data_IF_625412061897
#
_entry.id   IF_625412061897
#
_cell.length_a   1.000
_cell.length_b   1.000
_cell.length_c   1.000
_cell.angle_alpha   90.00
_cell.angle_beta   90.00
_cell.angle_gamma   90.00
#
_symmetry.space_group_name_H-M   'P 1'
#
loop_
_entity.id
_entity.type
_entity.pdbx_description
1 polymer ?
#
# COMPACT_ATOMS: atom_id res chain seq x y z
N UNK A 1 -10.96 20.37 1.60
CA UNK A 1 -10.62 18.72 1.72
C UNK A 1 -10.06 18.58 2.83
N UNK A 2 -10.44 17.28 3.80
CA UNK A 2 -9.68 16.75 4.69
C UNK A 2 -7.93 16.46 3.83
N UNK A 3 -7.48 16.75 5.17
CA UNK A 3 -5.78 16.03 5.10
C UNK A 3 -5.88 14.70 5.85
N UNK A 4 -5.85 13.58 5.68
CA UNK A 4 -5.72 12.52 6.48
C UNK A 4 -4.25 11.80 5.84
N UNK A 5 -3.87 11.27 7.24
CA UNK A 5 -2.28 10.88 6.95
C UNK A 5 -2.04 9.52 7.24
N UNK A 6 -1.81 8.31 6.19
CA UNK A 6 -1.74 7.14 6.05
C UNK A 6 -0.57 6.82 6.02
N UNK A 7 -0.69 5.21 6.70
CA UNK A 7 0.83 4.89 6.91
C UNK A 7 0.85 3.31 7.03
N UNK A 8 1.23 2.91 5.81
CA UNK A 8 1.45 1.19 5.61
C UNK A 8 2.54 0.40 5.47
N UNK A 9 1.90 -0.88 5.50
CA UNK A 9 2.81 -2.01 5.37
C UNK A 9 2.84 -3.08 5.10
N UNK A 10 3.68 -3.96 4.12
CA UNK A 10 2.99 -5.25 4.22
C UNK A 10 4.24 -6.44 4.48
N UNK A 11 3.90 -7.37 4.74
CA UNK A 11 5.09 -8.52 4.90
C UNK A 11 4.78 -9.99 4.41
N UNK A 12 5.65 -10.78 4.33
CA UNK A 12 5.39 -11.94 3.58
C UNK A 12 6.78 -13.16 4.03
N UNK A 13 6.12 -14.18 4.65
CA UNK A 13 6.99 -15.57 5.30
C UNK A 13 7.19 -16.21 3.85
N UNK A 14 8.37 -16.42 3.17
CA UNK A 14 8.23 -17.20 1.72
C UNK A 14 7.93 -15.94 0.82
N UNK A 15 7.78 -15.99 -0.27
CA UNK A 15 7.69 -15.22 -1.21
C UNK A 15 7.74 -15.45 -2.55
N UNK A 16 6.11 -16.45 -2.99
CA UNK A 16 5.36 -16.68 -2.31
C UNK A 16 5.16 -17.30 -1.13
N UNK A 17 3.87 -16.73 -0.07
CA UNK A 17 3.86 -17.50 1.06
C UNK A 17 2.19 -17.25 2.04
N UNK A 18 2.42 -17.30 3.17
CA UNK A 18 0.99 -16.35 3.92
C UNK A 18 2.26 -15.02 4.60
N UNK A 19 1.20 -14.20 4.18
CA UNK A 19 1.57 -12.61 4.20
C UNK A 19 0.54 -11.98 5.26
N UNK A 20 0.70 -10.62 5.23
CA UNK A 20 -0.05 -9.86 5.97
C UNK A 20 0.20 -8.19 5.85
N UNK A 21 -0.73 -7.67 6.03
CA UNK A 21 -0.72 -6.21 5.55
C UNK A 21 -0.99 -5.30 7.12
N UNK A 22 -0.89 -3.95 7.32
CA UNK A 22 -1.31 -3.33 8.09
C UNK A 22 -1.38 -2.13 7.67
N UNK A 23 -2.19 -1.11 8.28
CA UNK A 23 -2.18 0.77 7.80
C UNK A 23 -3.08 0.94 8.94
N UNK A 24 -2.52 2.76 9.27
CA UNK A 24 -2.79 3.62 10.40
C UNK A 24 -3.46 4.63 9.17
N UNK A 25 -4.81 4.93 9.66
CA UNK A 25 -5.14 6.44 9.07
C UNK A 25 -5.11 7.11 10.15
N UNK A 26 -4.91 8.49 10.28
CA UNK A 26 -4.86 9.79 11.25
C UNK A 26 -5.54 10.77 10.25
N UNK A 27 -6.39 11.25 11.41
CA UNK A 27 -7.31 12.27 10.93
C UNK A 27 -7.39 13.21 12.31
N UNK A 28 -7.11 14.16 12.02
CA UNK A 28 -6.58 15.37 13.25
C UNK A 28 -5.68 14.27 14.33
N UNK A 29 -6.40 14.21 15.57
CA UNK A 29 -6.28 13.51 16.69
C UNK A 29 -6.92 12.00 16.83
N UNK A 30 -7.72 11.77 15.20
CA UNK A 30 -8.27 10.07 15.78
C UNK A 30 -7.33 9.43 14.95
N UNK A 31 -7.33 8.22 15.22
CA UNK A 31 -6.78 6.95 14.36
C UNK A 31 -7.38 6.11 14.12
N UNK A 32 -7.02 5.38 13.62
CA UNK A 32 -7.69 3.75 12.83
C UNK A 32 -6.64 2.79 12.48
N UNK A 33 -6.76 1.76 13.27
CA UNK A 33 -5.86 0.55 12.52
C UNK A 33 -6.66 -0.19 11.58
N UNK A 34 -6.03 -0.96 10.49
CA UNK A 34 -6.60 -2.12 10.21
C UNK A 34 -5.39 -3.15 9.67
N UNK A 35 -5.58 -4.00 9.36
CA UNK A 35 -4.43 -5.12 9.17
C UNK A 35 -5.69 -6.91 8.71
N UNK A 36 -5.10 -7.12 7.92
CA UNK A 36 -5.25 -8.06 6.94
C UNK A 36 -3.99 -9.26 6.46
N UNK A 37 -4.58 -10.28 5.83
CA UNK A 37 -3.39 -11.30 5.71
C UNK A 37 -4.23 -12.32 4.68
N UNK A 38 -3.32 -13.17 4.04
CA UNK A 38 -3.40 -14.71 2.69
C UNK A 38 -2.65 -15.27 3.36
N UNK A 39 -3.16 -16.62 2.91
CA UNK A 39 -2.15 -17.74 2.81
C UNK A 39 -1.26 -17.88 1.88
N UNK A 40 -2.01 -17.25 0.29
CA UNK A 40 -0.36 -17.14 -0.43
C UNK A 40 -0.56 -15.96 -1.29
N UNK A 41 0.70 -15.32 -0.94
CA UNK A 41 0.58 -13.60 -1.67
C UNK A 41 2.27 -13.63 -2.06
N UNK A 42 2.30 -12.27 -2.15
CA UNK A 42 3.69 -11.78 -2.12
C UNK A 42 3.77 -10.40 -1.46
N UNK A 43 5.13 -10.00 -0.69
CA UNK A 43 5.07 -9.08 0.11
C UNK A 43 4.31 -7.83 -0.92
N UNK A 44 4.82 -7.48 -2.02
CA UNK A 44 4.49 -6.22 -3.34
C UNK A 44 2.95 -6.41 -2.66
N UNK A 45 2.27 -7.90 -2.69
CA UNK A 45 1.01 -7.76 -2.95
C UNK A 45 0.28 -7.12 -1.75
N UNK A 46 0.80 -7.54 -0.43
CA UNK A 46 0.58 -6.91 0.83
C UNK A 46 0.74 -5.13 0.79
N UNK A 47 2.13 -4.62 0.21
CA UNK A 47 2.44 -3.82 0.18
C UNK A 47 1.20 -2.86 -0.55
N UNK A 48 0.39 -3.40 -2.36
CA UNK A 48 -0.42 -2.70 -2.80
C UNK A 48 -1.86 -2.69 -1.47
N UNK A 49 -2.22 -3.68 -1.04
CA UNK A 49 -3.34 -4.37 -0.79
C UNK A 49 -3.31 -3.57 0.84
N UNK A 50 -2.76 -2.76 1.31
CA UNK A 50 -2.32 -2.11 2.93
C UNK A 50 -2.95 -0.99 2.13
N UNK A 51 -2.78 -0.07 0.95
CA UNK A 51 -3.08 0.85 0.81
C UNK A 51 -4.13 1.02 0.12
N UNK A 52 -4.42 0.02 -0.79
CA UNK A 52 -5.88 -0.13 -1.01
C UNK A 52 -7.22 -0.10 -0.17
N UNK A 53 -6.60 -0.68 0.73
CA UNK A 53 -7.38 -0.74 2.23
C UNK A 53 -8.08 0.04 3.11
N UNK A 54 -6.64 1.06 3.29
CA UNK A 54 -6.53 2.01 3.54
C UNK A 54 -7.61 3.28 2.88
N UNK A 55 -7.41 3.61 1.49
CA UNK A 55 -7.83 4.49 0.92
C UNK A 55 -9.55 4.00 0.56
N UNK A 56 -9.67 2.98 0.77
CA UNK A 56 -11.18 2.14 0.71
C UNK A 56 -12.22 2.56 1.85
N UNK A 57 -11.16 3.17 3.07
CA UNK A 57 -12.09 3.42 3.97
C UNK A 57 -12.61 5.14 3.78
N UNK A 58 -11.85 5.88 3.25
CA UNK A 58 -11.59 7.31 2.92
C UNK A 58 -13.20 7.68 2.14
N UNK A 59 -14.87 8.05 2.87
CA UNK A 59 -15.85 8.55 2.27
C UNK A 59 -15.70 9.24 1.18
N UNK A 60 -14.99 10.10 1.08
CA UNK A 60 -14.76 11.60 0.73
C UNK A 60 -13.52 12.07 -0.30
N UNK A 61 -13.17 12.83 -1.08
CA UNK A 61 -12.19 13.18 -1.62
C UNK A 61 -11.42 14.05 -0.41
N UNK A 62 -9.92 13.53 0.00
CA UNK A 62 -9.05 14.25 0.91
C UNK A 62 -7.76 14.41 0.10
N UNK A 63 -7.57 15.11 0.89
CA UNK A 63 -5.49 15.09 0.86
C UNK A 63 -4.96 13.87 1.66
N UNK A 64 -4.10 13.27 0.91
CA UNK A 64 -4.27 11.84 1.66
C UNK A 64 -1.92 12.37 1.78
N UNK A 65 -1.85 12.05 2.57
CA UNK A 65 -0.77 11.87 2.76
C UNK A 65 0.17 10.28 3.26
N UNK A 66 0.81 9.89 2.31
CA UNK A 66 1.02 8.23 2.22
C UNK A 66 2.64 8.54 2.63
N UNK A 67 3.06 7.89 3.82
CA UNK A 67 4.12 6.99 4.06
C UNK A 67 4.04 5.05 4.02
N UNK A 68 5.43 4.98 2.86
CA UNK A 68 5.09 3.90 3.02
C UNK A 68 7.19 3.22 2.65
N UNK A 69 7.23 2.51 3.38
CA UNK A 69 8.82 1.99 2.69
C UNK A 69 9.01 1.42 1.47
N UNK A 70 8.16 0.65 0.63
CA UNK A 70 7.63 0.25 -0.12
C UNK A 70 8.09 1.46 -1.16
N UNK A 71 9.65 1.22 -2.17
CA UNK A 71 9.84 2.07 -3.44
C UNK A 71 8.85 1.52 -4.62
N UNK A 72 8.17 0.62 -4.43
CA UNK A 72 7.55 -0.33 -5.27
C UNK A 72 6.12 0.23 -5.94
N UNK A 73 5.46 0.50 -4.22
CA UNK A 73 4.28 1.50 -4.46
C UNK A 73 4.46 2.59 -4.30
N UNK A 74 5.56 3.38 -3.77
CA UNK A 74 5.59 4.93 -3.61
C UNK A 74 5.40 5.22 -5.33
N UNK A 75 6.97 4.39 -5.87
CA UNK A 75 7.52 5.08 -6.90
C UNK A 75 6.45 4.74 -8.44
N UNK A 76 5.54 3.45 -7.85
CA UNK A 76 5.11 3.15 -8.58
C UNK A 76 3.70 4.29 -8.91
N UNK A 77 3.55 4.28 -8.27
CA UNK A 77 2.18 6.03 -7.97
C UNK A 77 3.06 7.45 -8.64
N UNK A 78 4.05 7.68 -7.92
CA UNK A 78 4.27 8.98 -7.67
C UNK A 78 5.25 9.65 -8.88
N UNK A 79 5.97 8.63 -9.52
CA UNK A 79 6.71 8.51 -10.74
C UNK A 79 5.82 8.03 -12.37
N UNK A 80 4.70 8.00 -12.19
CA UNK A 80 3.39 7.16 -12.43
C UNK A 80 3.77 6.26 -13.93
N UNK A 81 4.59 5.12 -13.49
CA UNK A 81 4.73 3.40 -13.44
C UNK A 81 3.63 3.31 -14.16
N UNK A 82 2.63 2.82 -12.58
CA UNK A 82 1.42 2.30 -12.61
C UNK A 82 0.85 2.75 -13.73
N UNK A 83 0.61 4.12 -13.73
CA UNK A 83 -0.49 4.46 -14.96
C UNK A 83 0.05 4.27 -16.52
N UNK A 84 1.22 4.64 -16.59
CA UNK A 84 2.18 4.10 -17.87
C UNK A 84 1.84 2.45 -18.56
N UNK A 85 2.16 1.81 -17.34
CA UNK A 85 1.78 0.18 -17.28
C UNK A 85 0.26 0.04 -18.10
N UNK A 86 -0.81 0.21 -17.26
CA UNK A 86 -2.39 0.54 -17.45
C UNK A 86 -2.94 0.91 -19.19
N UNK A 87 -1.66 2.11 -19.33
CA UNK A 87 -2.35 2.83 -21.06
C UNK A 87 -1.35 1.58 -21.74
N UNK A 88 -0.67 1.00 -21.16
CA UNK A 88 -0.15 0.04 -22.46
C UNK A 88 -0.66 -1.18 -22.33
N UNK A 89 -1.92 -1.44 -21.72
CA UNK A 89 -2.59 -3.09 -21.62
C UNK A 89 -1.66 -3.61 -20.09
N UNK A 90 -0.55 -3.05 -19.80
CA UNK A 90 -0.47 -4.19 -18.57
C UNK A 90 1.00 -4.48 -18.95
N UNK A 91 1.85 -4.09 -19.62
CA UNK A 91 2.97 -4.06 -20.28
C UNK A 91 3.74 -2.85 -19.61
N UNK A 92 5.08 -3.32 -19.65
CA UNK A 92 6.14 -2.37 -18.93
C UNK A 92 7.10 -2.15 -20.68
N UNK A 93 7.99 -0.90 -19.83
CA UNK A 93 8.61 -0.53 -20.89
C UNK A 93 9.63 -1.94 -21.94
N UNK A 94 9.96 -2.30 -21.40
CA UNK A 94 10.59 -3.69 -21.61
C UNK A 94 10.05 -4.56 -22.16
N UNK A 95 8.90 -4.54 -22.42
CA UNK A 95 7.69 -5.56 -23.12
C UNK A 95 7.52 -6.74 -22.25
N UNK A 96 7.89 -6.71 -21.01
CA UNK A 96 7.30 -7.79 -20.31
C UNK A 96 5.90 -7.63 -19.50
N UNK A 97 5.43 -8.47 -19.29
CA UNK A 97 3.99 -8.02 -18.46
C UNK A 97 3.97 -7.39 -16.99
N UNK A 98 3.22 -6.88 -16.67
CA UNK A 98 3.73 -5.91 -15.44
C UNK A 98 2.86 -6.78 -14.51
N UNK A 99 3.48 -6.90 -13.00
CA UNK A 99 2.92 -7.55 -12.44
C UNK A 99 1.86 -6.95 -11.20
N UNK A 100 1.00 -8.21 -10.77
CA UNK A 100 -0.21 -7.67 -9.67
C UNK A 100 -1.21 -6.23 -10.48
N UNK A 101 -1.64 -6.69 -12.03
CA UNK A 101 -2.15 -5.88 -12.33
C UNK A 101 -3.52 -5.77 -11.68
N UNK A 102 -4.17 -6.59 -11.23
CA UNK A 102 -5.55 -6.42 -10.35
C UNK A 102 -5.47 -4.61 -9.53
N UNK A 103 -4.68 -5.73 -8.39
CA UNK A 103 -3.99 -4.72 -7.77
C UNK A 103 -4.12 -3.36 -8.02
N UNK A 104 -2.80 -2.96 -8.84
CA UNK A 104 -2.99 -1.58 -9.37
C UNK A 104 -3.80 -1.08 -9.98
N UNK A 105 -4.46 -1.51 -10.86
CA UNK A 105 -5.98 -1.48 -11.31
C UNK A 105 -6.90 -0.77 -10.26
N UNK A 106 -7.27 -1.38 -8.92
CA UNK A 106 -7.94 -0.94 -7.89
C UNK A 106 -7.35 0.12 -7.20
N UNK A 107 -6.14 0.20 -7.28
CA UNK A 107 -5.38 1.11 -6.66
C UNK A 107 -5.45 2.45 -7.43
N UNK A 108 -4.99 2.49 -8.48
CA UNK A 108 -4.96 3.46 -9.46
C UNK A 108 -6.96 4.26 -9.31
N UNK A 109 -7.43 3.59 -9.22
CA UNK A 109 -8.75 3.96 -9.02
C UNK A 109 -9.57 5.00 -7.70
N UNK A 110 -8.35 4.17 -6.80
CA UNK A 110 -9.05 4.87 -5.67
C UNK A 110 -7.95 6.00 -5.37
N UNK A 111 -6.89 6.32 -6.04
CA UNK A 111 -5.82 7.40 -6.32
C UNK A 111 -6.59 8.63 -6.94
N UNK A 112 -7.26 7.81 -7.83
CA UNK A 112 -8.27 9.14 -8.74
C UNK A 112 -8.96 9.78 -7.82
N UNK A 113 -8.82 9.71 -6.54
CA UNK A 113 -10.45 9.95 -5.98
C UNK A 113 -9.84 11.22 -5.10
N UNK A 114 -8.40 11.47 -4.76
CA UNK A 114 -8.13 12.06 -3.72
C UNK A 114 -6.65 12.45 -4.60
N UNK A 115 -6.36 13.66 -3.41
CA UNK A 115 -5.04 14.23 -3.75
C UNK A 115 -3.87 14.14 -3.36
N UNK A 116 -3.38 13.05 -3.78
CA UNK A 116 -2.28 12.52 -2.90
C UNK A 116 -0.98 12.65 -2.84
N UNK A 117 -0.27 12.78 -2.25
CA UNK A 117 1.30 13.03 -1.58
C UNK A 117 1.76 11.79 -1.07
N UNK A 118 3.11 12.01 -1.69
CA UNK A 118 4.15 10.81 -1.42
C UNK A 118 5.07 10.52 -0.59
N UNK A 119 5.23 9.49 0.09
CA UNK A 119 6.63 9.87 1.21
C UNK A 119 6.78 8.15 0.93
N UNK A 120 8.32 8.35 0.80
CA UNK A 120 8.88 7.18 0.58
C UNK A 120 9.51 6.81 2.27
N UNK A 121 9.57 5.84 3.11
CA UNK A 121 10.07 6.37 4.56
C UNK A 121 11.30 5.05 4.11
N UNK A 122 12.90 5.44 4.85
CA UNK A 122 13.80 4.33 5.01
C UNK A 122 13.96 3.72 5.80
N UNK A 123 12.97 2.38 5.57
CA UNK A 123 13.21 1.37 6.86
C UNK A 123 12.05 1.81 8.13
N UNK A 124 12.71 0.86 8.69
CA UNK A 124 11.68 0.74 10.00
C UNK A 124 12.40 1.76 11.50
N UNK A 125 13.56 1.98 10.77
CA UNK A 125 13.81 3.29 12.77
C UNK A 125 13.63 4.37 12.34
N UNK A 126 12.95 5.02 11.38
CA UNK A 126 12.75 6.37 11.20
C UNK A 126 11.08 6.93 11.27
N UNK A 127 10.41 5.83 11.56
CA UNK A 127 9.09 6.27 11.58
C UNK A 127 8.42 5.37 12.84
N UNK A 128 7.95 5.94 13.60
CA UNK A 128 7.20 4.95 14.37
C UNK A 128 6.06 4.36 13.96
N UNK A 129 4.90 4.83 13.12
CA UNK A 129 3.49 4.67 12.67
C UNK A 129 4.09 3.56 11.97
N UNK A 130 4.99 3.33 10.58
CA UNK A 130 5.58 2.41 9.63
C UNK A 130 6.15 1.48 10.53
N UNK A 131 6.65 1.48 12.02
CA UNK A 131 6.97 0.37 12.47
C UNK A 131 5.69 -0.32 13.12
N UNK A 132 4.87 0.37 13.28
CA UNK A 132 3.13 -0.26 14.35
C UNK A 132 2.67 -1.45 12.88
N UNK A 133 2.94 -0.56 11.60
CA UNK A 133 2.25 -1.03 10.35
C UNK A 133 2.82 -2.76 10.04
N UNK A 134 4.23 -2.74 10.18
CA UNK A 134 5.25 -3.48 10.35
C UNK A 134 4.60 -4.96 11.26
N UNK A 135 4.50 -4.41 12.69
CA UNK A 135 4.37 -5.28 13.21
C UNK A 135 2.90 -5.93 13.18
N UNK A 136 1.89 -5.28 12.75
CA UNK A 136 0.57 -5.81 12.40
C UNK A 136 0.51 -6.98 11.15
N UNK A 137 1.38 -6.15 10.29
CA UNK A 137 1.70 -7.17 9.06
C UNK A 137 1.95 -8.58 9.75
N UNK A 138 3.11 -8.35 9.99
CA UNK A 138 4.29 -9.65 10.51
C UNK A 138 3.05 -10.45 11.33
N UNK A 139 2.43 -9.78 12.62
CA UNK A 139 1.24 -10.91 13.10
C UNK A 139 -0.04 -11.17 12.77
N UNK A 140 -0.52 -10.42 11.51
CA UNK A 140 -1.67 -10.81 10.51
C UNK A 140 -0.94 -12.23 9.54
N UNK A 141 0.18 -12.10 9.37
CA UNK A 141 0.63 -13.27 8.39
C UNK A 141 1.18 -14.23 8.87
N UNK A 142 1.12 -14.67 10.50
CA UNK A 142 1.68 -15.67 11.71
C UNK A 142 0.00 -16.39 11.61
N UNK A 143 -1.19 -15.88 11.19
CA UNK A 143 -2.64 -16.44 10.91
C UNK A 143 -2.98 -17.58 9.85
N UNK A 144 -1.45 -17.65 9.13
CA UNK A 144 -1.81 -17.89 8.35
C UNK A 144 -0.88 -19.08 7.65
N UNK A 145 0.09 -19.26 8.56
CA UNK A 145 1.44 -19.93 8.78
C UNK A 145 0.80 -21.47 9.20
#
# INVERSE_FOLDING_TARGET
>A
MKTVTIYTDGACSGNPGPGGWGAILRYKETEKERSGGAADTTNNRMELTAVIEALALLKEPCVVELYSDSKYVIDGLSKGWARGWQKRGWIKSDKKPALNPDLWERLLELTDRHEMRYHWVKGHAENEKNNRCDQMAVAESKKFQ
#
